data_IF_408293132564
#
_entry.id   IF_408293132564
#
_cell.length_a   1.000
_cell.length_b   1.000
_cell.length_c   1.000
_cell.angle_alpha   90.00
_cell.angle_beta   90.00
_cell.angle_gamma   90.00
#
_symmetry.space_group_name_H-M   'P 1'
#
loop_
_entity.id
_entity.type
_entity.pdbx_description
1 polymer ?
#
# COMPACT_ATOMS: atom_id res chain seq x y z
N UNK A 1 60.50 -20.68 27.78
CA UNK A 1 60.85 -20.58 26.59
C UNK A 1 60.98 -19.19 25.84
N UNK A 2 61.63 -18.75 25.43
CA UNK A 2 61.51 -17.63 24.63
C UNK A 2 61.57 -17.61 23.50
N UNK A 3 60.60 -16.72 22.75
CA UNK A 3 60.71 -16.41 21.34
C UNK A 3 60.51 -14.60 21.46
N UNK A 4 61.76 -14.21 21.62
CA UNK A 4 61.44 -12.74 21.27
C UNK A 4 61.83 -12.25 19.85
N UNK A 5 60.82 -12.07 19.23
CA UNK A 5 60.95 -11.80 17.68
C UNK A 5 60.46 -9.79 18.02
N UNK A 6 61.63 -9.27 19.02
CA UNK A 6 61.62 -8.05 18.74
C UNK A 6 62.15 -7.83 17.90
N UNK A 7 61.05 -7.20 16.39
CA UNK A 7 61.82 -6.67 15.19
C UNK A 7 62.11 -5.25 15.55
N UNK A 8 63.26 -4.30 15.71
CA UNK A 8 62.90 -3.48 15.25
C UNK A 8 62.45 -2.79 14.26
N UNK A 9 61.44 -1.89 14.17
CA UNK A 9 60.79 -1.17 13.28
C UNK A 9 60.58 0.28 13.28
N UNK A 10 62.39 0.50 13.83
CA UNK A 10 62.82 2.42 13.82
C UNK A 10 62.86 2.23 12.21
N UNK A 11 61.58 3.30 11.80
CA UNK A 11 61.46 4.09 10.35
C UNK A 11 60.17 3.72 10.17
N UNK A 12 58.90 3.73 10.61
CA UNK A 12 57.44 4.01 10.10
C UNK A 12 57.30 5.10 10.17
N UNK A 13 57.79 5.86 8.87
CA UNK A 13 56.93 7.33 9.22
C UNK A 13 55.48 7.93 8.91
N UNK A 14 54.84 7.73 10.07
CA UNK A 14 53.19 7.60 9.89
C UNK A 14 53.02 9.25 9.33
N UNK A 15 52.54 9.32 8.08
CA UNK A 15 52.33 10.91 7.76
C UNK A 15 51.05 10.68 6.86
N UNK A 16 50.21 11.55 7.61
CA UNK A 16 48.53 11.51 7.72
C UNK A 16 48.21 12.13 6.35
N UNK A 17 47.51 11.41 5.91
CA UNK A 17 46.67 11.60 4.45
C UNK A 17 46.07 12.99 3.90
N UNK A 18 46.19 13.79 2.88
CA UNK A 18 45.41 15.04 2.64
C UNK A 18 43.73 14.39 2.55
N UNK A 19 42.96 15.15 2.41
CA UNK A 19 41.75 14.80 2.59
C UNK A 19 41.11 14.28 0.87
N UNK A 20 40.81 13.35 0.67
CA UNK A 20 40.07 12.49 -0.24
C UNK A 20 39.69 13.36 -1.59
N UNK A 21 38.80 14.42 -0.83
CA UNK A 21 37.68 15.39 -1.91
C UNK A 21 38.59 16.34 -1.78
N UNK A 22 38.90 16.88 -1.03
CA UNK A 22 39.49 18.82 -1.25
C UNK A 22 41.41 18.79 -1.04
N UNK A 23 41.43 17.56 -1.08
CA UNK A 23 43.17 17.48 -1.13
C UNK A 23 43.82 18.54 0.07
N UNK A 24 43.41 18.69 0.84
CA UNK A 24 43.73 20.04 2.03
C UNK A 24 44.47 18.61 3.01
N UNK A 25 45.63 19.16 3.09
CA UNK A 25 46.32 18.49 4.90
C UNK A 25 45.92 18.24 5.63
N UNK A 26 45.80 16.70 6.51
CA UNK A 26 45.00 16.50 7.65
C UNK A 26 45.42 17.73 8.81
N UNK A 27 46.20 18.64 8.89
CA UNK A 27 46.11 19.68 9.67
C UNK A 27 44.94 20.44 9.44
N UNK A 28 44.59 20.82 8.65
CA UNK A 28 43.65 21.58 7.98
C UNK A 28 42.14 21.17 8.73
N UNK A 29 42.35 19.87 9.10
CA UNK A 29 40.62 19.39 9.61
C UNK A 29 39.64 20.08 8.88
N UNK A 30 39.39 19.56 7.53
CA UNK A 30 38.17 19.76 7.24
C UNK A 30 37.10 18.99 6.84
N UNK A 31 35.99 18.95 6.86
CA UNK A 31 34.86 18.06 7.03
C UNK A 31 34.61 17.21 5.85
N UNK A 32 35.27 17.49 4.94
CA UNK A 32 34.68 17.22 3.80
C UNK A 32 33.94 15.71 3.71
N UNK A 33 34.85 14.42 3.94
CA UNK A 33 34.96 12.74 4.37
C UNK A 33 34.10 12.55 4.94
N UNK A 34 33.81 13.65 6.15
CA UNK A 34 32.78 12.73 7.21
C UNK A 34 31.27 13.46 6.62
N UNK A 35 31.05 14.05 5.91
CA UNK A 35 30.03 15.58 5.31
C UNK A 35 29.75 13.45 4.31
N UNK A 36 30.79 13.63 3.26
CA UNK A 36 30.82 12.41 2.66
C UNK A 36 30.15 11.03 3.19
N UNK A 37 30.61 10.60 3.91
CA UNK A 37 30.32 9.53 4.71
C UNK A 37 28.76 9.38 5.04
N UNK A 38 28.27 10.60 5.96
CA UNK A 38 27.37 10.78 6.36
C UNK A 38 26.02 10.62 4.81
N UNK A 39 26.09 11.21 3.56
CA UNK A 39 25.57 11.25 2.68
C UNK A 39 25.61 10.09 2.15
N UNK A 40 26.69 9.30 1.90
CA UNK A 40 26.65 7.65 1.48
C UNK A 40 25.94 6.61 2.38
N UNK A 41 25.74 7.06 3.25
CA UNK A 41 24.81 5.86 4.49
C UNK A 41 23.43 6.65 4.28
N UNK A 42 23.06 7.88 4.36
CA UNK A 42 21.55 8.14 4.17
C UNK A 42 20.90 7.64 3.04
N UNK A 43 22.10 7.55 2.05
CA UNK A 43 22.10 7.30 0.47
C UNK A 43 21.63 5.34 0.30
N UNK A 44 22.30 5.05 1.30
CA UNK A 44 22.43 3.79 1.64
C UNK A 44 21.19 2.85 1.83
N UNK A 45 20.83 3.53 3.22
CA UNK A 45 19.48 3.43 4.36
C UNK A 45 18.43 3.61 3.29
N UNK A 46 18.23 4.84 2.62
CA UNK A 46 17.08 5.12 1.71
C UNK A 46 17.11 3.66 0.66
N UNK A 47 18.20 3.11 -0.13
CA UNK A 47 18.15 1.79 -0.48
C UNK A 47 17.30 0.49 -0.22
N UNK A 48 17.78 0.64 0.74
CA UNK A 48 17.67 -0.64 1.73
C UNK A 48 16.71 -0.79 2.19
N UNK A 49 16.56 -0.06 3.28
CA UNK A 49 15.12 0.16 4.51
C UNK A 49 13.59 0.38 3.58
N UNK A 50 13.73 0.97 2.92
CA UNK A 50 12.24 1.22 1.82
C UNK A 50 11.48 0.34 1.51
N UNK A 51 12.41 -0.58 0.80
CA UNK A 51 11.87 -1.89 0.96
C UNK A 51 11.17 -2.26 2.14
N UNK A 52 11.68 -2.43 3.36
CA UNK A 52 11.75 -3.29 4.30
C UNK A 52 10.64 -2.95 4.79
N UNK A 53 10.60 -1.09 4.93
CA UNK A 53 9.53 -0.66 5.69
C UNK A 53 8.19 -0.42 4.39
N UNK A 54 8.08 -0.75 3.50
CA UNK A 54 7.07 -1.09 2.52
C UNK A 54 6.55 -2.86 3.08
N UNK A 55 7.09 -3.38 2.89
CA UNK A 55 7.01 -4.61 3.44
C UNK A 55 6.30 -4.29 4.25
N UNK A 56 6.81 -4.28 6.00
CA UNK A 56 6.26 -4.14 7.44
C UNK A 56 5.09 -3.52 6.97
N UNK A 57 4.43 -2.16 6.37
CA UNK A 57 3.44 -1.38 6.24
C UNK A 57 2.39 -2.39 5.68
N UNK A 58 2.42 -3.12 4.37
CA UNK A 58 1.71 -4.05 4.20
C UNK A 58 1.09 -5.04 4.96
N UNK A 59 2.12 -5.88 5.55
CA UNK A 59 1.95 -6.85 6.29
C UNK A 59 1.05 -6.55 7.37
N UNK A 60 1.56 -5.36 8.44
CA UNK A 60 1.02 -4.83 9.48
C UNK A 60 -0.81 -3.68 9.04
N UNK A 61 -0.50 -3.59 7.75
CA UNK A 61 -1.67 -3.39 7.38
C UNK A 61 -3.41 -4.17 6.70
N UNK A 62 -2.32 -5.60 6.36
CA UNK A 62 -3.21 -6.63 6.01
C UNK A 62 -3.79 -7.43 7.20
N UNK A 63 -3.34 -7.46 8.25
CA UNK A 63 -3.49 -8.05 9.97
C UNK A 63 -4.50 -7.17 10.40
N UNK A 64 -3.88 -5.81 10.56
CA UNK A 64 -4.43 -4.51 11.23
C UNK A 64 -6.38 -4.82 10.64
N UNK A 65 -6.59 -5.17 9.27
CA UNK A 65 -7.87 -4.79 8.66
C UNK A 65 -8.43 -6.08 9.19
N UNK A 66 -7.67 -7.48 9.17
CA UNK A 66 -8.90 -8.91 9.15
C UNK A 66 -8.94 -8.35 10.12
N UNK A 67 -8.18 -8.21 11.31
CA UNK A 67 -8.83 -8.31 12.90
C UNK A 67 -10.05 -7.11 13.05
N UNK A 68 -9.80 -6.59 12.55
CA UNK A 68 -11.01 -5.03 12.77
C UNK A 68 -12.40 -5.73 11.92
N UNK A 69 -11.86 -6.40 10.85
CA UNK A 69 -13.01 -7.06 9.82
C UNK A 69 -13.65 -8.23 10.90
N UNK A 70 -13.12 -8.85 10.86
CA UNK A 70 -13.35 -10.28 11.98
C UNK A 70 -14.10 -9.83 13.69
N UNK A 71 -13.80 -9.08 13.65
CA UNK A 71 -14.34 -8.12 15.51
C UNK A 71 -15.47 -7.58 15.09
N UNK A 72 -15.48 -6.78 13.69
CA UNK A 72 -17.07 -6.17 13.45
C UNK A 72 -18.05 -7.50 12.77
N UNK A 73 -17.36 -8.36 12.27
CA UNK A 73 -18.30 -9.54 11.96
C UNK A 73 -19.00 -10.14 13.11
N UNK A 74 -18.40 -10.40 14.22
CA UNK A 74 -18.81 -10.96 15.88
C UNK A 74 -19.99 -9.80 15.63
N UNK A 75 -19.51 -8.51 16.38
CA UNK A 75 -20.75 -7.33 16.89
C UNK A 75 -22.02 -7.37 15.41
N UNK A 76 -21.82 -7.78 14.31
CA UNK A 76 -22.70 -7.71 13.19
C UNK A 76 -23.98 -9.09 13.45
N UNK A 77 -22.84 -10.18 13.65
CA UNK A 77 -23.64 -11.12 13.57
C UNK A 77 -24.86 -11.08 14.78
N UNK A 78 -24.17 -10.90 16.43
CA UNK A 78 -25.24 -10.39 17.22
C UNK A 78 -26.02 -9.48 17.49
N UNK A 79 -25.78 -7.86 16.37
CA UNK A 79 -26.95 -7.47 16.11
C UNK A 79 -28.31 -8.21 15.40
N UNK A 80 -27.41 -9.06 14.01
CA UNK A 80 -28.61 -9.60 13.30
C UNK A 80 -29.58 -10.50 13.96
N UNK A 81 -29.21 -11.13 14.91
CA UNK A 81 -29.86 -12.33 15.77
C UNK A 81 -30.63 -11.35 16.61
N UNK A 82 -30.28 -10.55 17.50
CA UNK A 82 -31.36 -9.47 18.16
C UNK A 82 -32.18 -8.91 16.86
N UNK A 83 -31.95 -8.41 16.10
CA UNK A 83 -33.09 -7.83 14.80
C UNK A 83 -34.26 -8.66 14.98
N UNK A 84 -33.65 -10.04 14.43
CA UNK A 84 -34.37 -11.55 14.02
C UNK A 84 -35.43 -11.90 14.93
N UNK A 85 -35.34 -11.75 16.46
CA UNK A 85 -36.00 -11.69 17.60
C UNK A 85 -37.00 -10.53 17.90
N UNK A 86 -36.44 -9.49 17.53
CA UNK A 86 -37.76 -8.45 17.51
C UNK A 86 -38.58 -8.50 16.46
N UNK A 87 -38.40 -8.71 15.34
CA UNK A 87 -39.21 -8.64 13.95
C UNK A 87 -39.95 -10.28 14.55
N UNK A 88 -39.69 -11.02 15.24
CA UNK A 88 -40.56 -12.06 15.43
C UNK A 88 -41.32 -11.54 16.70
N UNK A 89 -41.16 -11.01 17.51
CA UNK A 89 -41.82 -10.55 19.06
C UNK A 89 -42.66 -9.58 17.79
N UNK A 90 -42.67 -8.60 16.99
CA UNK A 90 -43.22 -7.47 16.37
C UNK A 90 -44.60 -8.76 15.66
N UNK A 91 -44.01 -9.60 14.80
CA UNK A 91 -45.02 -10.54 14.35
C UNK A 91 -46.15 -11.57 15.07
N UNK A 92 -45.69 -11.96 16.30
CA UNK A 92 -46.17 -12.35 17.24
C UNK A 92 -46.82 -11.34 17.93
N UNK A 93 -46.78 -10.77 18.00
CA UNK A 93 -48.08 -9.42 18.52
C UNK A 93 -49.03 -9.03 17.83
N UNK A 94 -48.77 -8.99 16.66
CA UNK A 94 -49.66 -8.44 15.51
C UNK A 94 -50.23 -9.85 15.22
N UNK A 95 -49.80 -11.04 15.21
CA UNK A 95 -50.86 -12.11 15.12
C UNK A 95 -52.00 -12.24 16.27
N UNK A 96 -51.15 -11.72 17.68
CA UNK A 96 -52.00 -12.20 18.85
C UNK A 96 -52.83 -11.30 19.15
N UNK A 97 -52.90 -9.98 18.93
CA UNK A 97 -54.05 -8.99 19.14
C UNK A 97 -54.91 -8.43 18.39
N UNK A 98 -54.02 -8.60 16.94
CA UNK A 98 -54.97 -7.94 15.50
C UNK A 98 -55.29 -8.88 14.45
N UNK A 99 -54.63 -10.10 15.01
CA UNK A 99 -55.47 -10.87 13.77
C UNK A 99 -54.75 -11.01 12.75
N UNK A 100 -53.67 -10.00 12.72
CA UNK A 100 -53.00 -9.43 11.20
C UNK A 100 -51.36 -9.40 10.87
N UNK A 101 -51.12 -8.94 9.40
CA UNK A 101 -50.00 -9.08 9.33
C UNK A 101 -48.85 -7.71 10.54
N UNK A 102 -47.70 -7.94 10.56
CA UNK A 102 -46.92 -6.61 11.00
C UNK A 102 -47.44 -5.77 10.22
N UNK A 103 -47.29 -4.17 11.25
CA UNK A 103 -47.36 -3.37 10.29
C UNK A 103 -46.15 -2.51 9.92
N UNK A 104 -46.24 -2.17 8.43
CA UNK A 104 -45.18 -2.16 7.27
C UNK A 104 -44.11 -1.10 8.19
N UNK A 105 -44.66 0.30 8.90
CA UNK A 105 -44.05 1.52 9.66
C UNK A 105 -43.32 0.61 10.97
N UNK A 106 -43.84 -0.48 11.48
CA UNK A 106 -43.03 -1.35 12.78
C UNK A 106 -42.01 -1.96 12.28
N UNK A 107 -41.57 -2.86 11.12
CA UNK A 107 -40.62 -3.42 10.43
C UNK A 107 -39.55 -2.30 10.16
N UNK A 108 -40.21 -0.61 9.37
CA UNK A 108 -39.03 -0.13 8.85
C UNK A 108 -38.29 0.74 9.95
N UNK A 109 -38.80 0.55 11.34
CA UNK A 109 -38.38 1.58 12.20
C UNK A 109 -37.28 0.53 12.95
N UNK A 110 -37.74 -0.63 12.94
CA UNK A 110 -36.66 -1.69 13.59
C UNK A 110 -35.70 -2.12 12.72
N UNK A 111 -35.73 -2.09 10.91
CA UNK A 111 -34.95 -1.97 10.38
C UNK A 111 -34.04 -0.95 10.17
N UNK A 112 -34.67 0.31 10.45
CA UNK A 112 -33.12 1.89 10.73
C UNK A 112 -33.19 1.52 12.72
N UNK A 113 -33.41 1.30 13.12
CA UNK A 113 -32.43 0.66 14.43
C UNK A 113 -31.45 -0.20 14.25
N UNK A 114 -31.73 -1.30 13.79
CA UNK A 114 -30.49 -2.15 13.23
C UNK A 114 -28.90 -1.26 12.42
N UNK A 115 -29.77 -0.87 11.28
CA UNK A 115 -28.94 0.23 10.96
C UNK A 115 -28.05 1.07 11.35
N UNK A 116 -28.42 1.81 12.13
CA UNK A 116 -27.72 2.47 13.24
C UNK A 116 -26.83 1.76 14.20
N UNK A 117 -27.51 0.79 14.55
CA UNK A 117 -26.63 -0.46 15.49
C UNK A 117 -25.19 -0.61 14.79
N UNK A 118 -25.69 -0.89 13.51
CA UNK A 118 -24.41 -1.61 12.99
C UNK A 118 -23.57 -0.48 12.83
N UNK A 119 -23.53 1.00 11.74
CA UNK A 119 -22.77 1.94 11.90
C UNK A 119 -22.22 2.56 13.00
N UNK A 120 -22.96 2.08 14.07
CA UNK A 120 -22.16 2.28 15.75
C UNK A 120 -21.14 1.59 15.89
N UNK A 121 -21.67 0.28 15.60
CA UNK A 121 -20.75 -0.86 15.87
C UNK A 121 -19.45 -1.08 14.94
N UNK A 122 -19.69 -0.16 13.54
CA UNK A 122 -18.81 -0.15 12.53
C UNK A 122 -17.67 0.94 13.12
N UNK A 123 -17.87 2.06 13.57
CA UNK A 123 -17.40 3.30 14.03
C UNK A 123 -16.67 3.19 14.78
N UNK A 124 -17.23 2.26 16.41
CA UNK A 124 -16.49 1.70 17.22
C UNK A 124 -15.33 0.82 16.49
N UNK A 125 -15.10 -0.27 16.38
CA UNK A 125 -14.42 -1.02 15.34
C UNK A 125 -13.03 -0.45 14.82
N UNK A 126 -13.50 0.84 13.53
CA UNK A 126 -12.50 1.24 13.54
C UNK A 126 -11.44 2.60 14.45
N UNK A 127 -12.53 3.07 15.14
CA UNK A 127 -11.60 3.48 16.48
C UNK A 127 -10.39 2.79 17.12
N UNK A 128 -10.38 1.41 16.97
CA UNK A 128 -9.49 0.56 17.68
C UNK A 128 -8.23 0.76 16.62
N UNK A 129 -8.03 0.97 15.57
CA UNK A 129 -6.70 0.98 14.40
C UNK A 129 -5.29 1.43 15.06
N UNK A 130 -5.58 2.62 15.83
CA UNK A 130 -4.18 2.98 16.52
C UNK A 130 -3.94 2.39 17.70
N UNK A 131 -4.17 1.38 18.33
CA UNK A 131 -3.79 0.19 19.41
C UNK A 131 -3.44 -0.95 18.54
N UNK A 132 -4.59 -1.48 17.66
CA UNK A 132 -4.09 -2.60 16.33
C UNK A 132 -3.10 -2.27 15.91
N UNK A 133 -2.69 -1.18 15.09
CA UNK A 133 -1.66 -1.02 14.65
C UNK A 133 -0.16 -1.12 15.55
N UNK A 134 -0.20 -0.39 16.55
CA UNK A 134 0.71 -0.28 17.76
C UNK A 134 1.11 -1.82 17.92
N UNK A 135 -0.07 -3.01 18.15
CA UNK A 135 0.48 -4.74 18.73
C UNK A 135 0.69 -5.10 17.61
N UNK A 136 0.68 -4.73 16.37
CA UNK A 136 0.95 -5.55 15.15
C UNK A 136 2.89 -5.10 14.74
N UNK A 137 2.78 -3.21 14.87
CA UNK A 137 3.87 -2.80 14.80
C UNK A 137 5.11 -3.21 15.94
N UNK A 138 4.48 -3.37 17.30
CA UNK A 138 5.49 -4.76 18.27
C UNK A 138 5.85 -5.74 17.52
N UNK A 139 5.38 -6.20 16.70
CA UNK A 139 5.82 -8.00 16.48
C UNK A 139 6.92 -7.66 15.74
N UNK A 140 7.24 -6.73 14.96
CA UNK A 140 8.31 -6.55 13.82
C UNK A 140 9.77 -6.56 14.62
N UNK A 141 10.50 -7.72 14.46
CA UNK A 141 11.85 -7.53 15.11
C UNK A 141 12.93 -7.00 13.68
N UNK A 142 13.78 -6.31 14.39
CA UNK A 142 15.14 -5.77 13.27
C UNK A 142 16.21 -6.12 13.80
N UNK A 143 16.74 -7.19 13.76
CA UNK A 143 18.09 -7.33 14.78
C UNK A 143 19.35 -7.48 13.92
N UNK A 144 20.21 -7.11 14.39
CA UNK A 144 22.20 -6.35 13.56
C UNK A 144 22.93 -7.85 14.37
N UNK A 145 23.25 -8.09 12.90
CA UNK A 145 24.63 -9.00 13.41
C UNK A 145 25.58 -8.64 14.18
N UNK A 146 25.93 -9.43 14.68
CA UNK A 146 27.26 -9.05 15.59
C UNK A 146 28.86 -9.12 14.93
N UNK A 147 29.48 -8.10 15.57
CA UNK A 147 31.12 -7.82 15.04
C UNK A 147 32.04 -8.99 15.08
N UNK A 148 31.09 -10.38 15.95
CA UNK A 148 32.20 -11.17 15.79
C UNK A 148 32.22 -12.11 14.31
N UNK A 149 30.98 -11.85 13.45
CA UNK A 149 29.96 -12.57 12.75
C UNK A 149 31.21 -12.54 11.12
N UNK A 150 31.75 -13.71 10.80
CA UNK A 150 32.19 -13.18 9.61
C UNK A 150 32.12 -12.27 8.49
N UNK A 151 30.57 -12.35 8.07
CA UNK A 151 30.43 -11.52 7.38
C UNK A 151 30.18 -10.08 7.11
N UNK A 152 30.48 -9.85 8.53
CA UNK A 152 30.90 -8.68 9.38
C UNK A 152 32.68 -8.43 9.47
N UNK A 153 33.13 -8.95 9.49
CA UNK A 153 34.81 -9.06 9.88
C UNK A 153 35.35 -9.25 7.88
N UNK A 154 34.90 -10.37 7.43
CA UNK A 154 35.43 -10.25 5.89
C UNK A 154 34.50 -10.28 5.00
N UNK A 155 33.82 -8.81 4.91
CA UNK A 155 32.94 -8.65 3.97
C UNK A 155 33.12 -8.80 2.70
N UNK A 156 32.63 -9.69 1.92
CA UNK A 156 32.83 -10.03 -0.15
C UNK A 156 33.13 -8.75 -0.49
N UNK A 157 33.36 -7.61 -0.15
CA UNK A 157 33.35 -6.25 -0.78
C UNK A 157 34.98 -5.82 -1.17
N UNK A 158 35.46 -6.92 -2.58
CA UNK A 158 37.14 -7.16 -2.80
C UNK A 158 37.88 -6.03 -2.56
N UNK A 159 38.53 -5.23 -1.56
CA UNK A 159 39.56 -4.44 -1.42
C UNK A 159 40.15 -4.57 0.13
N UNK A 160 39.89 -5.44 0.65
CA UNK A 160 40.49 -6.27 2.10
C UNK A 160 41.27 -7.49 2.28
N UNK A 161 40.54 -8.00 0.71
CA UNK A 161 41.22 -9.76 0.55
C UNK A 161 42.54 -9.45 -0.14
N UNK A 162 43.54 -9.09 0.20
CA UNK A 162 45.17 -9.34 -0.42
C UNK A 162 45.39 -10.74 -0.90
N UNK A 163 45.32 -11.16 -1.62
CA UNK A 163 45.97 -12.09 -1.76
C UNK A 163 44.97 -13.80 -2.09
N UNK A 164 44.54 -13.70 -3.32
CA UNK A 164 44.07 -15.47 -3.45
C UNK A 164 43.09 -15.49 -4.30
N UNK A 165 42.90 -15.30 -5.87
CA UNK A 165 42.72 -15.14 -6.63
C UNK A 165 42.02 -17.00 -6.74
N UNK A 166 40.55 -17.14 -6.21
CA UNK A 166 40.48 -18.45 -6.72
C UNK A 166 39.40 -18.04 -7.99
N UNK A 167 40.10 -18.71 -8.91
CA UNK A 167 39.51 -18.31 -10.41
C UNK A 167 38.64 -19.93 -10.05
N UNK A 168 37.43 -19.71 -10.41
CA UNK A 168 36.32 -20.50 -10.23
C UNK A 168 36.74 -21.44 -11.60
N UNK A 169 37.22 -22.47 -11.51
CA UNK A 169 37.72 -23.41 -12.00
C UNK A 169 36.22 -24.11 -12.78
N UNK A 170 35.65 -23.40 -13.66
CA UNK A 170 34.03 -23.92 -14.41
C UNK A 170 34.94 -25.75 -15.44
N UNK A 171 34.54 -26.56 -14.17
CA UNK A 171 34.80 -27.79 -14.62
C UNK A 171 33.38 -28.20 -15.71
N UNK A 172 33.65 -28.33 -16.75
CA UNK A 172 32.83 -28.91 -17.52
C UNK A 172 32.38 -30.17 -17.61
N UNK A 173 30.96 -30.71 -17.38
CA UNK A 173 30.88 -32.22 -17.27
C UNK A 173 30.29 -32.69 -18.91
N UNK A 174 30.85 -33.30 -19.47
CA UNK A 174 30.90 -34.76 -20.34
C UNK A 174 29.91 -35.37 -20.07
N UNK A 175 29.09 -35.90 -21.00
CA UNK A 175 28.20 -36.94 -21.32
C UNK A 175 28.70 -38.54 -21.58
N UNK A 176 27.62 -39.08 -21.34
CA UNK A 176 27.05 -40.10 -20.41
C UNK A 176 27.12 -41.75 -20.73
N UNK A 177 26.93 -42.19 -19.15
CA UNK A 177 26.24 -43.40 -19.30
C UNK A 177 25.37 -44.03 -18.26
N UNK A 178 24.31 -44.40 -18.96
CA UNK A 178 23.28 -45.32 -18.26
C UNK A 178 22.90 -45.18 -17.07
N UNK A 179 21.65 -45.08 -17.28
CA UNK A 179 20.45 -45.72 -16.53
C UNK A 179 19.01 -44.61 -16.17
N UNK A 180 18.31 -44.89 -17.23
CA UNK A 180 16.56 -44.77 -16.83
C UNK A 180 15.80 -45.62 -15.43
N UNK A 181 15.15 -44.54 -14.79
CA UNK A 181 13.51 -44.40 -15.27
C UNK A 181 12.67 -43.10 -15.08
N UNK A 182 11.73 -43.06 -15.58
CA UNK A 182 11.19 -41.57 -16.02
C UNK A 182 10.42 -41.23 -14.50
N UNK A 183 10.15 -39.98 -14.77
CA UNK A 183 9.46 -39.27 -13.74
C UNK A 183 8.83 -38.40 -14.32
N UNK A 184 7.45 -38.10 -14.40
CA UNK A 184 6.43 -37.45 -15.45
C UNK A 184 6.45 -35.77 -15.05
N UNK A 185 5.87 -35.20 -16.00
CA UNK A 185 6.22 -33.69 -15.52
C UNK A 185 4.70 -33.56 -15.38
N UNK A 186 4.54 -33.00 -14.51
CA UNK A 186 3.38 -31.91 -13.74
C UNK A 186 3.66 -30.76 -12.76
N UNK A 187 4.69 -29.98 -13.33
CA UNK A 187 5.09 -28.96 -12.76
C UNK A 187 3.86 -27.64 -13.26
N UNK A 188 2.94 -27.80 -14.26
CA UNK A 188 2.23 -27.16 -14.93
C UNK A 188 0.61 -26.66 -14.39
N UNK A 189 0.35 -27.95 -14.04
CA UNK A 189 -1.27 -28.12 -13.57
C UNK A 189 -1.56 -27.41 -12.39
N UNK A 190 -0.36 -27.48 -11.01
CA UNK A 190 -0.08 -27.13 -9.73
C UNK A 190 0.00 -25.40 -9.86
N UNK A 191 0.65 -24.83 -10.85
CA UNK A 191 0.48 -23.38 -10.87
C UNK A 191 -0.53 -22.85 -11.29
N UNK A 192 -0.97 -23.59 -12.71
CA UNK A 192 -2.62 -23.26 -12.75
C UNK A 192 -3.92 -23.35 -11.62
N UNK A 193 -3.52 -24.34 -10.98
CA UNK A 193 -4.34 -24.25 -9.30
C UNK A 193 -4.39 -23.04 -8.57
N UNK A 194 -3.54 -22.81 -8.06
CA UNK A 194 -3.02 -21.66 -7.44
C UNK A 194 -3.13 -20.28 -7.92
N UNK A 195 -3.34 -19.87 -9.40
CA UNK A 195 -3.71 -18.96 -10.60
C UNK A 195 -4.92 -19.19 -10.33
N UNK A 196 -5.90 -20.01 -10.25
CA UNK A 196 -7.60 -19.98 -10.49
C UNK A 196 -7.79 -20.01 -8.60
N UNK A 197 -7.29 -20.56 -7.63
CA UNK A 197 -7.24 -20.36 -6.02
C UNK A 197 -7.18 -18.65 -6.24
N UNK A 198 -5.90 -17.84 -6.26
CA UNK A 198 -5.82 -17.30 -5.94
C UNK A 198 -7.47 -16.02 -6.57
N UNK A 199 -7.59 -16.48 -8.06
CA UNK A 199 -9.23 -15.56 -8.78
C UNK A 199 -10.34 -15.89 -8.15
N UNK A 200 -10.35 -16.43 -6.76
CA UNK A 200 -11.49 -16.84 -6.38
C UNK A 200 -11.75 -16.29 -5.46
N UNK A 201 -10.52 -15.43 -4.46
CA UNK A 201 -10.85 -14.69 -3.45
C UNK A 201 -11.37 -13.32 -3.60
N UNK A 202 -12.41 -12.77 -4.13
CA UNK A 202 -12.83 -11.81 -4.47
C UNK A 202 -13.51 -11.02 -3.39
N UNK A 203 -12.81 -10.27 -2.55
CA UNK A 203 -13.64 -9.01 -1.70
C UNK A 203 -14.89 -8.41 -2.50
N UNK A 204 -15.82 -8.45 -1.77
CA UNK A 204 -17.15 -8.11 -1.96
C UNK A 204 -17.38 -6.86 -2.60
N UNK A 205 -16.39 -5.90 -1.98
CA UNK A 205 -15.88 -4.53 -2.52
C UNK A 205 -15.77 -4.27 -3.82
N UNK A 206 -15.05 -4.81 -4.72
CA UNK A 206 -14.25 -5.24 -5.72
C UNK A 206 -15.62 -5.66 -7.12
N UNK A 207 -16.43 -6.39 -7.01
CA UNK A 207 -17.40 -7.09 -7.39
C UNK A 207 -18.60 -5.66 -8.02
N UNK A 208 -18.79 -4.72 -6.61
CA UNK A 208 -19.74 -3.27 -7.37
C UNK A 208 -19.08 -2.43 -7.97
N UNK A 209 -17.99 -2.49 -7.88
CA UNK A 209 -17.47 -1.67 -8.99
C UNK A 209 -16.99 -1.51 -10.41
N UNK A 210 -16.73 -3.36 -10.27
CA UNK A 210 -16.67 -4.05 -11.78
C UNK A 210 -18.28 -3.94 -12.63
N UNK A 211 -19.39 -4.40 -11.54
CA UNK A 211 -20.93 -3.87 -12.01
C UNK A 211 -21.20 -2.34 -12.65
N UNK A 212 -20.50 -1.41 -11.99
CA UNK A 212 -20.72 -0.45 -12.27
C UNK A 212 -20.28 0.14 -13.32
N UNK A 213 -18.49 -0.08 -13.66
CA UNK A 213 -17.96 0.22 -14.81
C UNK A 213 -18.55 -0.78 -16.00
N UNK A 214 -18.86 -2.03 -15.74
CA UNK A 214 -19.82 -2.86 -16.59
C UNK A 214 -21.06 -2.12 -17.39
N UNK A 215 -21.67 -1.29 -16.39
CA UNK A 215 -22.96 -1.12 -16.56
C UNK A 215 -22.66 1.11 -17.39
N UNK A 216 -22.07 1.09 -17.17
CA UNK A 216 -21.33 2.32 -18.29
C UNK A 216 -20.78 2.22 -19.01
N UNK A 217 -19.64 1.17 -19.13
CA UNK A 217 -19.35 0.20 -20.98
C UNK A 217 -20.64 -0.03 -21.53
N UNK A 218 -21.83 -0.58 -21.15
CA UNK A 218 -22.56 -1.07 -22.01
C UNK A 218 -23.61 0.21 -22.17
N UNK A 219 -23.30 1.09 -21.65
CA UNK A 219 -24.52 2.20 -21.28
C UNK A 219 -24.01 3.40 -22.71
N UNK A 220 -22.33 2.98 -22.66
CA UNK A 220 -21.65 3.54 -23.84
C UNK A 220 -22.27 3.27 -25.29
N UNK A 221 -22.12 1.81 -25.36
CA UNK A 221 -22.21 1.04 -26.26
C UNK A 221 -23.84 1.13 -26.71
N UNK A 222 -24.57 1.27 -25.94
CA UNK A 222 -26.15 1.65 -26.32
C UNK A 222 -26.80 2.75 -27.03
N UNK A 223 -25.78 4.09 -26.24
CA UNK A 223 -25.68 5.48 -27.22
C UNK A 223 -25.28 5.38 -28.34
N UNK A 224 -24.30 4.71 -29.14
CA UNK A 224 -23.81 4.40 -30.10
C UNK A 224 -24.46 4.19 -31.06
N UNK A 225 -25.70 3.16 -30.67
CA UNK A 225 -26.50 2.52 -31.90
C UNK A 225 -27.56 3.51 -32.01
N UNK A 226 -28.20 4.36 -31.27
CA UNK A 226 -29.55 5.18 -31.61
C UNK A 226 -28.93 6.27 -32.44
N UNK A 227 -27.71 7.04 -32.83
CA UNK A 227 -27.68 7.93 -33.92
C UNK A 227 -28.49 7.97 -34.90
N UNK A 228 -29.11 8.79 -35.62
CA UNK A 228 -29.66 8.82 -36.71
C UNK A 228 -28.48 9.40 -37.98
N UNK A 229 -27.87 8.48 -38.42
CA UNK A 229 -27.52 8.80 -39.91
C UNK A 229 -27.48 10.17 -40.36
N UNK A 230 -26.86 11.32 -39.77
CA UNK A 230 -26.70 12.60 -41.16
C UNK A 230 -26.05 12.34 -41.78
N UNK A 231 -26.37 12.40 -43.58
CA UNK A 231 -25.89 12.28 -44.28
C UNK A 231 -24.74 13.21 -44.37
N UNK A 232 -23.08 12.79 -44.69
CA UNK A 232 -22.13 14.06 -45.36
C UNK A 232 -22.38 14.93 -46.11
N UNK A 233 -22.03 16.48 -45.88
CA UNK A 233 -22.03 17.48 -47.10
C UNK A 233 -21.01 16.91 -48.18
N UNK A 234 -21.64 17.16 -49.76
CA UNK A 234 -20.43 17.33 -50.49
C UNK A 234 -19.40 18.51 -51.12
N UNK A 235 -18.72 17.73 -51.64
CA UNK A 235 -17.42 18.80 -51.58
C UNK A 235 -17.77 19.86 -52.93
N UNK A 236 -17.03 21.22 -52.87
CA UNK A 236 -16.44 22.01 -53.96
C UNK A 236 -16.89 23.29 -54.00
N UNK A 237 -15.44 24.29 -53.34
CA UNK A 237 -14.95 25.09 -54.29
C UNK A 237 -15.85 26.60 -53.81
N UNK A 238 -15.41 27.64 -54.20
CA UNK A 238 -14.19 28.56 -53.87
C UNK A 238 -14.66 30.15 -53.52
N UNK A 239 -13.97 30.60 -53.05
CA UNK A 239 -13.35 32.25 -52.71
C UNK A 239 -14.56 32.82 -51.82
N UNK A 240 -13.98 33.56 -50.62
CA UNK A 240 -14.14 34.99 -50.24
C UNK A 240 -13.14 35.27 -48.67
N UNK A 241 -12.30 36.08 -48.71
CA UNK A 241 -11.33 36.96 -47.51
C UNK A 241 -12.29 37.42 -46.58
N UNK A 242 -11.44 37.55 -45.17
CA UNK A 242 -12.11 37.95 -44.10
C UNK A 242 -12.79 39.10 -43.46
N UNK A 243 -13.62 39.41 -42.96
CA UNK A 243 -14.40 40.72 -42.06
C UNK A 243 -13.61 40.49 -40.47
N UNK A 244 -12.67 41.52 -40.22
CA UNK A 244 -12.61 41.68 -38.80
C UNK A 244 -13.36 41.78 -38.33
N UNK A 245 -13.64 41.40 -36.46
CA UNK A 245 -14.08 42.38 -35.61
C UNK A 245 -13.37 42.07 -33.96
N UNK A 246 -12.69 43.00 -33.28
CA UNK A 246 -11.97 42.95 -32.04
C UNK A 246 -12.76 43.67 -31.00
N UNK A 247 -13.57 42.45 -30.18
CA UNK A 247 -13.64 42.95 -28.73
C UNK A 247 -14.36 42.27 -27.87
N UNK A 248 -13.88 41.88 -27.09
CA UNK A 248 -14.41 41.86 -25.66
C UNK A 248 -13.23 41.61 -24.81
N UNK A 249 -12.38 42.41 -24.19
CA UNK A 249 -11.77 42.20 -22.92
C UNK A 249 -12.47 43.36 -21.59
N UNK A 250 -13.06 43.01 -21.01
CA UNK A 250 -13.23 44.36 -19.55
C UNK A 250 -14.33 43.88 -18.57
N UNK A 251 -13.44 43.31 -17.51
CA UNK A 251 -13.32 44.37 -15.92
C UNK A 251 -14.80 44.43 -15.58
N UNK A 252 -15.08 43.85 -14.38
CA UNK A 252 -16.02 43.82 -13.47
C UNK A 252 -15.32 43.57 -11.90
N UNK A 253 -15.27 43.78 -11.03
CA UNK A 253 -14.77 43.45 -9.83
C UNK A 253 -15.31 43.54 -8.75
N UNK A 254 -15.56 42.87 -7.25
CA UNK A 254 -16.86 42.80 -6.82
C UNK A 254 -17.00 43.89 -5.63
N UNK A 255 -18.46 44.17 -5.40
CA UNK A 255 -19.35 44.50 -3.90
C UNK A 255 -20.48 43.95 -3.24
N UNK A 256 -20.14 43.81 -1.81
CA UNK A 256 -20.96 44.17 -0.97
C UNK A 256 -21.93 43.29 -0.47
N UNK A 257 -21.55 42.72 0.95
CA UNK A 257 -23.01 42.09 1.95
C UNK A 257 -23.73 42.83 2.28
N UNK A 258 -24.67 42.70 3.30
CA UNK A 258 -24.20 42.18 4.71
C UNK A 258 -25.34 40.87 5.24
N UNK A 259 -25.22 40.44 5.93
CA UNK A 259 -25.98 39.19 7.15
C UNK A 259 -26.82 40.29 8.10
N UNK A 260 -27.84 39.37 8.46
CA UNK A 260 -27.75 39.58 10.16
C UNK A 260 -28.13 38.35 10.95
N UNK A 261 -27.26 38.39 11.91
CA UNK A 261 -27.47 39.18 13.03
C UNK A 261 -28.27 38.77 14.20
N UNK A 262 -28.10 37.65 14.83
CA UNK A 262 -28.80 37.42 16.17
C UNK A 262 -27.74 36.90 17.42
N UNK A 263 -27.65 37.62 18.30
CA UNK A 263 -27.83 37.37 19.44
C UNK A 263 -28.63 36.78 20.41
N UNK A 264 -28.18 35.66 21.31
CA UNK A 264 -28.80 35.13 22.37
C UNK A 264 -27.98 35.78 23.37
N UNK A 265 -28.38 36.84 24.63
CA UNK A 265 -28.63 37.34 26.11
C UNK A 265 -28.86 35.71 27.13
N UNK A 266 -27.84 35.74 27.84
CA UNK A 266 -28.49 35.21 29.00
C UNK A 266 -28.69 35.78 29.81
N UNK A 267 -29.62 35.23 30.93
CA UNK A 267 -29.40 35.31 32.24
C UNK A 267 -29.53 34.26 33.44
N UNK A 268 -28.77 33.97 33.80
CA UNK A 268 -28.80 33.64 35.69
C UNK A 268 -29.38 32.18 35.65
#
# INVERSE_FOLDING_TARGET
MLIKNARNNKNLKIMDPDCAICSQPAIAKCECEANGLTVAVRQAEQRMMTSVYNDIRTWVRGHAQDYILSYFSVLTTRRKDEHAAQIHRITERAAYYYNARPHPSEIAAADSELKRGIDEDWRASVQRYPEVLEYFFSLVELTLPSDEEPGVRDPPLSALGGGGGRKVRLSEPGPPRGSTPAVSDGGEERERDRRREQRRIGTPANDRERHVERQRRDSMRAEGRNRPMTAPPPPGGPHMAPAHNPHRNSRGAPQYAPTPGYAYVNPY
#
